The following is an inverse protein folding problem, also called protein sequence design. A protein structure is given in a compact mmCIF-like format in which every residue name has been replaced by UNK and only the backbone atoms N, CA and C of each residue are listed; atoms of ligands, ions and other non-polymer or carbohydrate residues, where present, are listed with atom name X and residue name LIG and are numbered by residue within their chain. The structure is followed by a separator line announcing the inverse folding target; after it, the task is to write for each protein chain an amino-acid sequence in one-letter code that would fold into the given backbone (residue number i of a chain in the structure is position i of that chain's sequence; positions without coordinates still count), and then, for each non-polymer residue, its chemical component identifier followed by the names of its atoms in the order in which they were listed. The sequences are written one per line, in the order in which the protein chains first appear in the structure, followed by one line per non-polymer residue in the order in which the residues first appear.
data_IF_539808677744
#
_entry.id   IF_539808677744
#
_cell.length_a   1.000
_cell.length_b   1.000
_cell.length_c   1.000
_cell.angle_alpha   90.00
_cell.angle_beta   90.00
_cell.angle_gamma   90.00
#
_symmetry.space_group_name_H-M   'P 1'
#
loop_
_entity.id
_entity.type
_entity.pdbx_description
1 polymer ?
#
# COMPACT_ATOMS: atom_id res chain seq x y z
N UNK A 1 -27.45 -27.65 2.40
CA UNK A 1 -27.35 -26.00 2.27
C UNK A 1 -26.16 -25.52 1.53
N UNK A 2 -26.32 -25.03 0.71
CA UNK A 2 -24.99 -24.51 -0.74
C UNK A 2 -25.05 -23.23 0.53
N UNK A 3 -23.89 -22.95 1.06
CA UNK A 3 -23.23 -21.26 1.40
C UNK A 3 -23.20 -20.82 0.28
N UNK A 4 -23.65 -19.79 -0.42
CA UNK A 4 -22.74 -19.04 -1.75
C UNK A 4 -22.27 -18.28 -0.79
N UNK A 5 -21.39 -18.72 -0.04
CA UNK A 5 -20.14 -17.51 0.06
C UNK A 5 -19.54 -16.83 -1.63
N UNK A 6 -20.38 -16.03 -2.09
CA UNK A 6 -20.20 -15.15 -3.25
C UNK A 6 -18.24 -14.62 -3.24
N UNK A 7 -18.01 -15.28 -3.79
CA UNK A 7 -16.46 -14.85 -4.16
C UNK A 7 -16.48 -13.18 -4.26
N UNK A 8 -16.26 -12.42 -3.52
CA UNK A 8 -16.36 -11.22 -3.46
C UNK A 8 -14.83 -10.97 -3.78
N UNK A 9 -14.21 -10.03 -4.57
CA UNK A 9 -12.84 -9.63 -5.47
C UNK A 9 -12.28 -9.29 -3.92
N UNK A 10 -11.32 -10.07 -4.24
CA UNK A 10 -9.82 -9.07 -3.50
C UNK A 10 -8.90 -8.54 -3.97
N UNK A 11 -8.10 -7.32 -3.66
CA UNK A 11 -8.96 -6.85 -2.42
C UNK A 11 -10.44 -6.26 -2.38
N UNK A 12 -11.10 -5.89 -1.07
CA UNK A 12 -12.26 -5.63 -0.81
C UNK A 12 -12.34 -4.58 -1.06
N UNK A 13 -13.09 -3.30 -1.73
CA UNK A 13 -13.30 -1.94 -1.84
C UNK A 13 -14.16 -1.83 -1.18
N UNK A 14 -14.47 -0.25 -0.45
CA UNK A 14 -15.89 0.05 0.20
C UNK A 14 -15.35 1.58 -0.33
N UNK A 15 -16.48 2.44 -0.95
CA UNK A 15 -16.41 3.74 -1.81
C UNK A 15 -17.13 4.47 -0.59
N UNK A 16 -16.72 5.32 0.20
CA UNK A 16 -17.36 6.26 0.91
C UNK A 16 -18.66 6.98 0.19
N UNK A 17 -19.69 7.17 0.42
CA UNK A 17 -21.02 8.28 -0.19
C UNK A 17 -21.04 9.47 0.57
N UNK A 18 -21.44 10.60 0.14
CA UNK A 18 -21.39 12.09 0.57
C UNK A 18 -21.65 11.79 1.73
N UNK A 19 -22.71 11.30 2.65
CA UNK A 19 -23.11 11.66 4.07
C UNK A 19 -22.12 10.76 4.93
N UNK A 20 -21.69 9.68 4.48
CA UNK A 20 -20.45 8.58 5.18
C UNK A 20 -19.38 10.10 5.51
N UNK A 21 -18.95 10.21 4.14
CA UNK A 21 -17.52 11.53 4.03
C UNK A 21 -17.71 13.07 4.84
N UNK A 22 -18.70 13.04 4.85
CA UNK A 22 -19.76 13.96 6.34
C UNK A 22 -19.18 13.83 7.60
N UNK A 23 -18.67 12.77 7.72
CA UNK A 23 -18.89 11.96 9.55
C UNK A 23 -17.27 11.26 9.17
N UNK A 24 -16.53 12.01 8.59
CA UNK A 24 -14.83 11.82 8.75
C UNK A 24 -14.05 11.48 9.26
N UNK A 25 -14.34 12.31 10.32
CA UNK A 25 -13.61 12.63 11.47
C UNK A 25 -13.68 11.56 13.03
N UNK A 26 -15.09 11.30 12.89
CA UNK A 26 -15.84 9.85 13.22
C UNK A 26 -15.15 8.46 13.29
N UNK A 27 -14.99 8.41 11.71
CA UNK A 27 -14.27 7.62 10.87
C UNK A 27 -13.09 7.43 11.62
N UNK A 28 -12.32 8.64 11.11
CA UNK A 28 -10.93 8.36 11.87
C UNK A 28 -10.51 8.47 13.59
N UNK A 29 -11.63 8.41 13.91
CA UNK A 29 -11.17 7.76 15.71
C UNK A 29 -11.61 6.45 15.77
N UNK A 30 -12.87 6.23 14.82
CA UNK A 30 -13.21 4.45 14.97
C UNK A 30 -11.82 3.48 14.40
N UNK A 31 -11.48 4.12 12.92
CA UNK A 31 -10.99 3.35 12.58
C UNK A 31 -9.06 3.81 12.87
N UNK A 32 -8.57 4.57 13.62
CA UNK A 32 -7.63 4.78 14.19
C UNK A 32 -6.44 5.23 13.15
N UNK A 33 -4.98 5.15 13.60
CA UNK A 33 -3.91 5.25 12.46
C UNK A 33 -2.72 3.93 13.05
N UNK A 34 -2.48 2.92 12.30
CA UNK A 34 -1.48 2.38 12.55
C UNK A 34 -0.35 3.16 12.10
N UNK A 35 0.75 1.63 11.78
CA UNK A 35 1.68 2.34 11.53
C UNK A 35 2.49 2.82 9.97
N UNK A 36 1.73 2.11 8.99
CA UNK A 36 2.26 2.58 7.95
C UNK A 36 1.32 3.89 6.95
N UNK A 37 2.06 4.74 6.61
CA UNK A 37 1.07 6.01 5.96
C UNK A 37 1.64 6.64 4.53
N UNK A 38 1.31 6.57 3.37
CA UNK A 38 2.19 7.08 1.97
C UNK A 38 1.03 8.05 1.49
N UNK A 39 1.68 8.81 0.63
CA UNK A 39 1.21 9.73 -0.38
C UNK A 39 2.20 8.91 -1.74
N UNK A 40 1.23 9.27 -2.86
CA UNK A 40 0.93 9.07 -3.92
C UNK A 40 0.71 10.17 -4.83
N UNK A 41 1.86 10.53 -5.44
CA UNK A 41 1.01 11.16 -6.98
C UNK A 41 0.55 10.76 -7.67
N UNK A 42 -0.30 10.93 -8.55
CA UNK A 42 -1.29 9.92 -9.31
C UNK A 42 -0.85 10.52 -11.14
N UNK A 43 -0.57 9.75 -11.94
CA UNK A 43 -0.14 10.49 -13.63
C UNK A 43 -1.36 11.54 -13.40
N UNK A 44 -2.65 11.57 -13.62
CA UNK A 44 -3.60 12.36 -13.60
C UNK A 44 -3.41 14.11 -12.84
N UNK A 45 -1.91 14.00 -11.71
CA UNK A 45 -2.04 15.54 -11.11
C UNK A 45 -2.53 15.33 -9.84
N UNK A 46 -3.64 14.56 -9.42
CA UNK A 46 -3.81 14.23 -8.21
C UNK A 46 -3.59 13.73 -6.88
N UNK A 47 -3.30 13.64 -5.93
CA UNK A 47 -2.88 12.91 -4.77
C UNK A 47 -3.59 12.07 -3.80
N UNK A 48 -3.11 10.80 -4.02
CA UNK A 48 -3.73 9.67 -2.96
C UNK A 48 -2.81 10.30 -1.49
N UNK A 49 -3.36 9.92 -0.31
CA UNK A 49 -3.32 9.72 0.75
C UNK A 49 -3.69 8.07 1.52
N UNK A 50 -2.92 7.53 1.95
CA UNK A 50 -3.53 6.08 2.10
C UNK A 50 -3.18 6.01 3.61
N UNK A 51 -3.64 5.87 5.00
CA UNK A 51 -3.39 5.15 5.69
C UNK A 51 -3.52 3.88 6.56
N UNK A 52 -2.69 3.19 7.07
CA UNK A 52 -3.50 1.71 7.23
C UNK A 52 -4.06 2.26 8.73
N UNK A 53 -5.37 1.34 9.17
CA UNK A 53 -5.81 1.67 10.18
C UNK A 53 -4.90 0.69 11.09
N UNK A 54 -5.60 0.85 12.63
CA UNK A 54 -5.22 0.06 13.70
C UNK A 54 -5.29 -1.23 13.18
N UNK A 55 -6.55 -1.83 12.39
CA UNK A 55 -6.68 -2.99 11.60
C UNK A 55 -5.41 -3.32 10.63
N UNK A 56 -4.67 -4.48 11.27
CA UNK A 56 -3.79 -4.63 9.71
C UNK A 56 -4.69 -5.52 8.46
N UNK A 57 -3.99 -4.53 7.76
CA UNK A 57 -4.53 -4.81 6.36
C UNK A 57 -6.05 -4.05 6.28
N UNK A 58 -6.08 -3.40 6.69
CA UNK A 58 -7.43 -2.36 6.43
C UNK A 58 -6.60 -1.13 6.37
N UNK A 59 -7.13 -0.17 5.29
CA UNK A 59 -6.46 1.00 4.70
C UNK A 59 -7.67 2.32 4.19
N UNK A 60 -7.58 3.35 4.66
CA UNK A 60 -7.91 4.40 4.14
C UNK A 60 -7.58 5.29 3.33
N UNK A 61 -7.93 5.27 2.27
CA UNK A 61 -7.06 5.93 0.84
C UNK A 61 -8.52 6.86 0.02
N UNK A 62 -7.56 8.15 0.48
CA UNK A 62 -8.51 9.55 -0.01
C UNK A 62 -7.30 10.21 -0.77
N UNK A 63 -8.33 10.38 -2.04
CA UNK A 63 -7.95 11.27 -3.33
C UNK A 63 -8.37 12.53 -3.40
N UNK A 64 -7.28 13.64 -3.63
CA UNK A 64 -7.30 15.47 -3.47
C UNK A 64 -6.88 15.53 -4.86
N UNK A 65 -7.92 16.32 -5.46
CA UNK A 65 -7.48 16.90 -6.77
C UNK A 65 -6.49 17.99 -6.65
N UNK A 66 -5.85 19.04 -7.64
CA UNK A 66 -5.14 19.45 -7.54
C UNK A 66 -4.71 21.00 -6.45
N UNK A 67 -6.03 21.19 -6.52
CA UNK A 67 -6.53 22.27 -5.26
C UNK A 67 -6.41 21.84 -3.77
N UNK A 68 -6.64 20.59 -3.60
CA UNK A 68 -6.59 20.29 -2.43
C UNK A 68 -7.78 20.02 -1.51
N UNK A 69 -8.29 19.57 -2.77
CA UNK A 69 -10.04 19.22 -2.18
C UNK A 69 -10.40 17.41 -2.25
N UNK A 70 -10.89 17.10 -1.64
CA UNK A 70 -10.73 15.41 -1.55
C UNK A 70 -12.28 15.22 -2.36
N UNK A 71 -11.73 13.94 -3.34
CA UNK A 71 -12.30 13.67 -4.56
C UNK A 71 -12.95 12.47 -4.30
N UNK A 72 -12.44 11.60 -3.38
CA UNK A 72 -12.53 9.97 -2.93
C UNK A 72 -12.33 9.76 -1.69
N UNK A 73 -13.06 8.73 -0.76
CA UNK A 73 -12.71 8.49 0.46
C UNK A 73 -13.08 6.82 -0.16
N UNK A 74 -12.02 5.59 0.34
CA UNK A 74 -12.74 4.54 -0.40
C UNK A 74 -11.76 3.66 1.47
N UNK A 75 -12.12 2.52 1.84
CA UNK A 75 -11.80 1.13 2.55
C UNK A 75 -11.41 0.35 2.33
N UNK A 76 -10.13 0.17 1.84
CA UNK A 76 -9.58 -1.11 1.49
C UNK A 76 -9.48 -2.24 2.36
N UNK A 77 -9.55 -3.17 2.32
CA UNK A 77 -9.40 -4.49 2.77
C UNK A 77 -8.65 -5.64 2.20
N UNK A 78 -7.05 -5.85 2.17
CA UNK A 78 -6.52 -6.63 1.86
C UNK A 78 -4.78 -5.98 1.63
N UNK A 79 -4.32 -6.53 1.07
CA UNK A 79 -2.89 -6.16 1.35
C UNK A 79 -2.66 -4.50 0.90
N UNK A 80 -1.49 -4.52 0.80
CA UNK A 80 -0.98 -2.90 0.66
C UNK A 80 -1.47 -2.18 -0.43
N UNK A 81 -2.09 -1.31 -0.60
CA UNK A 81 -2.74 -0.87 -1.84
C UNK A 81 -1.87 -0.16 -2.74
N UNK A 82 -2.38 -1.15 -3.99
CA UNK A 82 -1.79 -1.08 -5.20
C UNK A 82 -1.02 0.22 -5.94
N UNK A 83 -1.41 1.29 -5.53
CA UNK A 83 -0.91 2.65 -5.87
C UNK A 83 0.17 2.86 -4.94
N UNK A 84 0.44 2.30 -4.07
CA UNK A 84 1.57 2.55 -3.28
C UNK A 84 3.06 1.89 -4.06
N UNK A 85 2.72 1.00 -4.93
CA UNK A 85 4.18 -0.15 -5.53
C UNK A 85 3.88 0.70 -7.02
N UNK A 86 2.37 0.81 -7.84
CA UNK A 86 2.51 0.84 -9.09
C UNK A 86 3.04 2.11 -9.74
N UNK A 87 3.14 3.19 -8.81
CA UNK A 87 4.03 4.88 -8.93
C UNK A 87 5.32 4.84 -8.91
N UNK A 88 6.23 3.46 -8.92
CA UNK A 88 7.21 3.57 -9.54
C UNK A 88 7.73 2.94 -10.94
N UNK A 89 8.07 3.14 -11.97
CA UNK A 89 8.87 2.46 -12.61
C UNK A 89 10.25 1.65 -11.45
N UNK A 90 10.12 0.58 -11.46
CA UNK A 90 11.14 -0.19 -11.08
C UNK A 90 12.24 0.24 -11.85
N UNK A 91 13.31 0.71 -11.29
CA UNK A 91 14.60 0.97 -11.56
C UNK A 91 15.42 -0.46 -11.98
N UNK A 92 15.88 -0.40 -12.96
CA UNK A 92 16.22 -1.54 -13.67
C UNK A 92 17.14 -2.33 -12.42
N UNK A 93 16.55 -3.48 -12.52
CA UNK A 93 17.10 -4.50 -11.73
C UNK A 93 18.21 -4.97 -12.31
N UNK A 94 19.39 -3.99 -11.69
CA UNK A 94 20.58 -4.60 -12.84
C UNK A 94 21.44 -5.73 -11.30
N UNK A 95 21.23 -6.74 -12.10
CA UNK A 95 21.79 -7.84 -11.07
C UNK A 95 23.40 -7.92 -10.68
N UNK A 96 23.39 -6.82 -9.27
CA UNK A 96 24.99 -6.34 -9.21
C UNK A 96 25.45 -8.37 -8.67
N UNK A 97 26.03 -9.27 -9.28
CA UNK A 97 26.26 -10.17 -9.87
C UNK A 97 27.96 -9.25 -9.14
N UNK A 98 27.90 -9.37 -8.36
CA UNK A 98 29.08 -9.27 -7.35
C UNK A 98 30.25 -10.03 -8.32
N UNK A 99 30.91 -10.07 -9.32
CA UNK A 99 32.03 -10.92 -9.75
C UNK A 99 33.30 -10.48 -8.82
N UNK A 100 33.48 -11.12 -8.01
CA UNK A 100 34.39 -11.71 -7.42
C UNK A 100 35.54 -12.59 -7.84
N UNK A 101 36.12 -11.16 -8.78
CA UNK A 101 37.33 -12.18 -9.44
C UNK A 101 38.56 -11.24 -8.66
N UNK A 102 38.68 -12.18 -7.79
CA UNK A 102 39.38 -12.26 -6.53
C UNK A 102 40.14 -14.19 -6.13
N UNK A 103 40.66 -14.26 -6.71
CA UNK A 103 41.71 -15.10 -6.31
C UNK A 103 41.27 -16.40 -5.73
N UNK A 104 41.11 -17.49 -5.83
CA UNK A 104 40.85 -18.84 -5.76
C UNK A 104 42.59 -18.83 -4.55
N UNK A 105 42.51 -18.88 -3.28
CA UNK A 105 43.94 -19.19 -2.50
C UNK A 105 43.53 -19.20 -1.47
N UNK A 106 43.87 -20.94 -1.19
CA UNK A 106 43.98 -21.57 -0.43
C UNK A 106 43.21 -21.72 0.92
N UNK A 107 41.95 -22.42 1.38
CA UNK A 107 41.66 -22.88 2.67
C UNK A 107 42.29 -23.51 3.55
N UNK A 108 43.70 -23.19 4.06
CA UNK A 108 44.38 -24.13 5.23
C UNK A 108 43.98 -23.58 6.66
N UNK A 109 43.83 -24.16 7.43
CA UNK A 109 43.72 -23.80 8.55
C UNK A 109 42.56 -23.84 9.52
N UNK A 110 41.52 -24.65 9.08
CA UNK A 110 40.32 -25.18 10.91
C UNK A 110 40.58 -26.53 10.44
N UNK A 111 41.28 -27.66 10.73
CA UNK A 111 40.81 -28.71 11.41
C UNK A 111 42.06 -28.90 12.40
N UNK A 112 41.29 -29.04 13.87
CA UNK A 112 41.83 -29.43 15.19
C UNK A 112 41.08 -30.89 14.85
#
# INVERSE_FOLDING_TARGET
MDNPVATLPFPLSYKLNATEQQNSGLLDQLLGEGEISARVLLPDGKEQRIQETVFTGVWRVREYNADQQRVADEIIIGPIPESIWQTHPQPPITPEIAATTGGIDEWRLYRA
#
